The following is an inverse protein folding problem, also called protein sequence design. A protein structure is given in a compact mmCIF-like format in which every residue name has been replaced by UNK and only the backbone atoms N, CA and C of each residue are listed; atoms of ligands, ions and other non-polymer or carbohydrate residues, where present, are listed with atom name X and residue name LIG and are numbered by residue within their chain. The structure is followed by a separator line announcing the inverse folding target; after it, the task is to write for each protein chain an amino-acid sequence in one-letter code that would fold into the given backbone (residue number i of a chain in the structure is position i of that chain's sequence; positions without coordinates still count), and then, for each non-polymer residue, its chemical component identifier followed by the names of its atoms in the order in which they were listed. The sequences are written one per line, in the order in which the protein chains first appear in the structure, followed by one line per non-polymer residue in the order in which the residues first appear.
data_IF_426960680861
#
_entry.id   IF_426960680861
#
_cell.length_a   1.000
_cell.length_b   1.000
_cell.length_c   1.000
_cell.angle_alpha   90.00
_cell.angle_beta   90.00
_cell.angle_gamma   90.00
#
_symmetry.space_group_name_H-M   'P 1'
#
loop_
_entity.id
_entity.type
_entity.pdbx_description
1 polymer ?
#
# COMPACT_ATOMS: atom_id res chain seq x y z
N UNK A 1 25.55 -22.67 23.97
CA UNK A 1 24.60 -23.68 24.58
C UNK A 1 23.46 -23.22 25.79
N UNK A 2 22.43 -23.68 25.36
CA UNK A 2 21.27 -23.03 25.94
C UNK A 2 21.45 -23.78 27.06
N UNK A 3 21.30 -23.57 28.16
CA UNK A 3 20.93 -23.75 29.70
C UNK A 3 19.60 -23.57 29.80
N UNK A 4 18.67 -25.14 29.70
CA UNK A 4 17.07 -24.34 30.04
C UNK A 4 17.06 -24.46 30.93
N UNK A 5 17.22 -23.62 32.12
CA UNK A 5 16.69 -23.77 33.73
C UNK A 5 15.46 -24.87 33.71
N UNK A 6 15.92 -25.46 35.21
CA UNK A 6 14.67 -26.03 35.15
C UNK A 6 13.99 -25.93 36.24
N UNK A 7 12.39 -26.23 35.89
CA UNK A 7 11.59 -25.44 36.38
C UNK A 7 11.30 -25.60 37.74
N UNK A 8 11.48 -26.46 38.46
CA UNK A 8 11.82 -26.17 40.07
C UNK A 8 13.10 -25.37 40.91
N UNK A 9 13.88 -25.09 40.10
CA UNK A 9 14.59 -23.83 40.42
C UNK A 9 14.44 -22.49 40.80
N UNK A 10 13.25 -22.37 39.02
CA UNK A 10 12.77 -20.74 39.07
C UNK A 10 11.84 -20.55 39.85
N UNK A 11 10.98 -21.61 39.97
CA UNK A 11 10.04 -21.88 41.32
C UNK A 11 10.60 -21.12 42.59
N UNK A 12 11.95 -21.45 43.11
CA UNK A 12 12.50 -21.17 44.25
C UNK A 12 12.78 -20.05 44.48
N UNK A 13 13.50 -19.63 43.24
CA UNK A 13 14.04 -18.27 43.01
C UNK A 13 12.81 -17.20 43.27
N UNK A 14 11.79 -17.14 42.30
CA UNK A 14 10.57 -16.33 42.74
C UNK A 14 9.99 -16.10 43.86
N UNK A 15 9.84 -17.36 44.80
CA UNK A 15 9.91 -17.01 46.03
C UNK A 15 10.84 -16.35 47.25
N UNK A 16 11.65 -16.32 46.40
CA UNK A 16 12.75 -15.87 47.35
C UNK A 16 13.00 -14.25 46.81
N UNK A 17 12.88 -13.74 46.01
CA UNK A 17 12.32 -12.50 45.21
C UNK A 17 11.14 -12.04 46.14
N UNK A 18 10.51 -13.03 45.75
CA UNK A 18 8.79 -12.31 46.58
C UNK A 18 8.97 -12.00 48.07
N UNK A 19 9.35 -13.04 48.90
CA UNK A 19 9.99 -13.19 50.16
C UNK A 19 11.03 -11.55 50.40
N UNK A 20 11.87 -10.78 49.33
CA UNK A 20 12.58 -9.92 49.64
C UNK A 20 11.42 -8.78 49.70
N UNK A 21 10.55 -8.89 49.01
CA UNK A 21 9.33 -7.74 49.04
C UNK A 21 8.88 -7.33 49.83
N UNK A 22 8.14 -8.69 50.32
CA UNK A 22 7.44 -8.85 51.73
C UNK A 22 8.27 -8.18 52.58
N UNK A 23 9.23 -8.45 52.92
CA UNK A 23 10.35 -8.21 53.98
C UNK A 23 10.49 -6.85 53.89
N UNK A 24 10.28 -6.71 53.32
CA UNK A 24 10.61 -5.00 53.15
C UNK A 24 9.32 -4.17 53.66
N UNK A 25 8.37 -4.83 52.66
CA UNK A 25 7.08 -4.62 52.95
C UNK A 25 6.76 -4.18 54.53
N UNK A 26 7.01 -5.65 55.02
CA UNK A 26 7.33 -5.37 56.84
C UNK A 26 7.79 -4.54 57.50
N UNK A 27 9.11 -4.58 56.97
CA UNK A 27 10.17 -3.40 57.53
C UNK A 27 9.08 -2.23 57.30
N UNK A 28 8.40 -2.01 56.67
CA UNK A 28 7.91 -0.41 56.47
C UNK A 28 6.89 -0.12 57.45
N UNK A 29 6.22 -1.25 58.11
CA UNK A 29 5.21 -1.69 58.77
C UNK A 29 3.75 -1.18 57.94
N UNK A 30 3.71 -1.78 56.50
CA UNK A 30 2.64 -1.41 55.63
C UNK A 30 1.77 -2.34 55.38
N UNK A 31 0.67 -2.71 55.11
CA UNK A 31 -0.45 -3.53 54.86
C UNK A 31 -0.14 -3.77 53.33
N UNK A 32 -1.19 -4.95 53.02
CA UNK A 32 -1.26 -5.25 51.89
C UNK A 32 -2.13 -4.32 50.86
N UNK A 33 -3.06 -4.19 51.53
CA UNK A 33 -4.31 -2.92 51.47
C UNK A 33 -3.64 -1.64 51.32
N UNK A 34 -2.62 -1.05 52.11
CA UNK A 34 -2.37 -0.01 51.32
C UNK A 34 -1.26 0.34 50.37
N UNK A 35 -0.88 -0.96 50.32
CA UNK A 35 0.03 -1.01 48.71
C UNK A 35 -0.33 -0.95 48.09
N UNK A 36 -1.66 -1.32 47.72
CA UNK A 36 -2.52 -2.07 46.64
C UNK A 36 -3.04 -0.81 46.32
N UNK A 37 -3.91 -0.05 47.53
CA UNK A 37 -4.16 1.37 47.34
C UNK A 37 -3.76 2.13 46.59
N UNK A 38 -2.30 2.45 46.91
CA UNK A 38 -1.13 3.72 46.95
C UNK A 38 -0.74 3.21 45.39
N UNK A 39 -0.71 2.50 44.96
CA UNK A 39 -0.65 1.71 43.72
C UNK A 39 -1.09 1.28 42.70
N UNK A 40 -2.43 1.32 42.76
CA UNK A 40 -3.45 1.10 42.24
C UNK A 40 -3.48 -0.69 41.36
N UNK A 41 -2.85 -1.44 41.95
CA UNK A 41 -2.41 -2.81 42.06
C UNK A 41 -4.14 -3.62 42.81
N UNK A 42 -4.50 -4.44 42.15
CA UNK A 42 -5.24 -5.04 42.96
C UNK A 42 -4.19 -5.97 43.61
N UNK A 43 -5.08 -6.33 45.41
CA UNK A 43 -4.48 -7.03 46.42
C UNK A 43 -3.70 -8.23 45.75
N UNK A 44 -4.50 -8.97 45.19
CA UNK A 44 -4.45 -10.40 44.50
C UNK A 44 -2.88 -10.54 44.24
N UNK A 45 -2.47 -9.56 43.31
CA UNK A 45 -1.13 -9.60 42.60
C UNK A 45 0.04 -9.28 43.35
N UNK A 46 -0.54 -8.38 44.11
CA UNK A 46 0.66 -8.35 45.74
C UNK A 46 0.62 -9.31 46.36
N UNK A 47 0.11 -9.79 46.68
CA UNK A 47 0.25 -11.17 47.22
C UNK A 47 1.04 -12.48 46.66
N UNK A 48 0.64 -12.38 44.89
CA UNK A 48 0.94 -13.06 44.04
C UNK A 48 2.39 -13.08 43.61
N UNK A 49 2.90 -11.73 43.99
CA UNK A 49 4.17 -11.42 43.56
C UNK A 49 4.76 -11.45 45.05
N UNK A 50 4.49 -11.53 46.18
CA UNK A 50 5.26 -12.05 47.22
C UNK A 50 5.10 -13.51 47.70
N UNK A 51 4.41 -13.95 46.74
CA UNK A 51 4.04 -15.72 47.47
C UNK A 51 5.07 -15.96 45.78
N UNK A 52 5.40 -15.38 45.14
CA UNK A 52 6.54 -16.33 43.86
C UNK A 52 5.46 -16.63 43.08
N UNK A 53 3.82 -16.22 43.11
CA UNK A 53 3.21 -16.82 42.17
C UNK A 53 2.63 -16.33 41.12
N UNK A 54 4.12 -16.45 40.28
CA UNK A 54 4.23 -15.45 38.81
C UNK A 54 2.80 -15.94 38.18
N UNK A 55 2.23 -17.07 37.82
CA UNK A 55 1.40 -17.71 36.74
C UNK A 55 0.31 -16.98 37.09
N UNK A 56 -0.06 -16.09 38.45
CA UNK A 56 -1.25 -16.00 38.88
C UNK A 56 -1.19 -14.19 38.24
N UNK A 57 -0.42 -13.45 37.78
CA UNK A 57 0.09 -12.44 37.66
C UNK A 57 -0.84 -12.13 35.76
N UNK A 58 -1.26 -11.43 35.54
CA UNK A 58 -2.01 -10.84 34.14
C UNK A 58 -0.85 -11.07 32.88
N UNK A 59 -0.16 -11.13 33.35
CA UNK A 59 1.40 -11.24 32.04
C UNK A 59 2.59 -10.72 32.42
N UNK A 60 3.47 -11.35 31.92
CA UNK A 60 5.19 -10.97 31.99
C UNK A 60 5.31 -9.66 31.74
N UNK A 61 4.59 -8.69 30.81
CA UNK A 61 4.58 -7.51 31.00
C UNK A 61 4.11 -6.33 32.48
N UNK A 62 3.34 -7.10 32.82
CA UNK A 62 2.25 -6.37 33.61
C UNK A 62 3.14 -6.78 34.88
N UNK A 63 3.70 -8.11 35.30
CA UNK A 63 4.82 -8.30 36.17
C UNK A 63 5.59 -7.85 36.60
N UNK A 64 6.83 -7.20 35.11
CA UNK A 64 7.95 -6.32 35.74
C UNK A 64 7.51 -4.99 36.30
N UNK A 65 6.19 -4.05 35.35
CA UNK A 65 5.90 -2.97 36.14
C UNK A 65 5.47 -3.23 37.49
N UNK A 66 4.18 -3.93 38.13
CA UNK A 66 4.61 -4.31 39.31
C UNK A 66 5.37 -4.38 39.89
N UNK A 67 6.90 -5.28 39.79
CA UNK A 67 7.91 -5.64 40.52
C UNK A 67 8.27 -4.47 40.65
N UNK A 68 8.39 -3.19 39.91
CA UNK A 68 9.09 -2.32 39.39
C UNK A 68 8.28 -0.93 40.34
N UNK A 69 7.18 -0.55 40.13
CA UNK A 69 6.43 0.15 40.91
C UNK A 69 6.69 0.05 42.59
N UNK A 70 6.70 -1.46 42.83
CA UNK A 70 6.63 -1.82 44.43
C UNK A 70 8.18 -1.80 44.68
N UNK A 71 8.80 -2.27 44.24
CA UNK A 71 10.09 -1.95 44.71
C UNK A 71 10.53 -0.43 45.35
N UNK A 72 9.91 0.53 44.22
CA UNK A 72 10.07 1.75 44.43
C UNK A 72 9.03 2.11 45.45
N UNK A 73 7.83 1.96 45.29
CA UNK A 73 7.32 2.22 46.58
C UNK A 73 7.78 1.51 48.52
N UNK A 74 8.32 0.44 48.32
CA UNK A 74 9.13 0.37 49.17
C UNK A 74 10.71 0.75 49.85
N UNK A 75 10.91 1.29 48.86
CA UNK A 75 12.17 2.31 48.90
C UNK A 75 13.75 1.15 48.61
N UNK A 76 13.21 0.00 47.40
CA UNK A 76 14.33 -0.80 47.43
C UNK A 76 14.78 -0.06 46.20
N UNK A 77 15.94 -0.84 45.04
CA UNK A 77 16.42 -0.20 44.27
C UNK A 77 14.93 -0.93 43.11
N UNK A 78 14.52 -0.55 41.98
CA UNK A 78 13.90 -0.26 41.43
C UNK A 78 13.99 -1.36 40.13
N UNK A 79 15.61 -0.86 39.72
CA UNK A 79 16.15 -1.58 38.30
C UNK A 79 16.91 -2.88 38.64
N UNK A 80 17.46 -3.07 40.10
CA UNK A 80 17.72 -4.42 40.49
C UNK A 80 16.85 -4.73 40.43
N UNK A 81 15.77 -5.26 41.17
CA UNK A 81 14.34 -5.64 41.72
C UNK A 81 13.65 -6.29 40.74
N UNK A 82 13.66 -5.69 39.32
CA UNK A 82 13.42 -5.85 37.99
C UNK A 82 14.31 -6.63 37.32
N UNK A 83 15.37 -6.65 37.74
CA UNK A 83 16.82 -7.98 37.15
C UNK A 83 16.49 -9.21 37.61
N UNK A 84 16.25 -9.06 38.95
CA UNK A 84 16.53 -10.05 39.48
C UNK A 84 15.13 -10.92 39.19
N UNK A 85 14.06 -10.42 39.09
CA UNK A 85 12.77 -10.63 38.81
C UNK A 85 12.80 -11.63 37.63
N UNK A 86 13.85 -11.11 36.72
CA UNK A 86 13.63 -11.20 34.89
C UNK A 86 14.67 -12.53 34.64
N UNK A 87 15.37 -12.72 35.95
CA UNK A 87 16.63 -13.53 35.83
C UNK A 87 15.65 -14.78 35.95
N UNK A 88 15.16 -15.10 36.90
CA UNK A 88 14.37 -15.96 37.30
C UNK A 88 12.58 -16.66 36.24
N UNK A 89 12.70 -15.31 35.91
CA UNK A 89 11.25 -15.82 34.83
C UNK A 89 11.79 -16.08 33.31
N UNK A 90 12.76 -16.28 33.43
CA UNK A 90 13.72 -16.87 32.00
C UNK A 90 13.93 -15.92 30.96
N UNK A 91 13.63 -14.24 31.25
CA UNK A 91 13.84 -13.35 30.17
C UNK A 91 12.42 -13.51 29.00
N UNK A 92 11.44 -14.04 29.91
CA UNK A 92 10.08 -14.24 28.40
C UNK A 92 9.63 -13.16 28.67
N UNK A 93 9.36 -11.73 29.85
CA UNK A 93 9.59 -10.44 29.17
C UNK A 93 10.38 -9.68 27.97
N UNK A 94 11.44 -10.12 27.89
CA UNK A 94 12.23 -9.68 26.77
C UNK A 94 12.64 -10.99 25.69
N UNK A 95 11.89 -12.28 25.50
CA UNK A 95 11.84 -13.01 24.09
C UNK A 95 10.47 -12.69 23.27
N UNK A 96 10.54 -11.95 22.62
CA UNK A 96 9.53 -11.62 21.24
C UNK A 96 8.12 -10.92 22.05
N UNK A 97 8.00 -9.72 22.20
CA UNK A 97 7.07 -8.77 21.75
C UNK A 97 7.40 -9.08 20.35
N UNK A 98 6.49 -9.54 19.78
CA UNK A 98 6.56 -9.89 18.17
C UNK A 98 5.23 -8.78 18.62
N UNK A 99 5.40 -7.14 18.34
CA UNK A 99 4.83 -6.25 18.13
C UNK A 99 4.25 -7.02 16.50
N UNK A 100 3.03 -8.06 16.55
CA UNK A 100 1.86 -7.49 15.68
C UNK A 100 1.40 -5.99 15.88
N UNK A 101 1.97 -4.82 15.22
CA UNK A 101 1.56 -3.62 14.70
C UNK A 101 0.48 -4.38 13.79
N UNK A 102 -0.75 -3.94 13.99
CA UNK A 102 -2.18 -4.36 13.19
C UNK A 102 -1.47 -3.31 11.33
N UNK A 103 -1.06 -4.10 10.85
CA UNK A 103 -0.65 -3.36 9.66
C UNK A 103 -2.04 -2.87 9.18
N UNK A 104 -1.60 -1.30 8.70
CA UNK A 104 -2.68 -0.90 8.71
C UNK A 104 -3.83 -1.64 6.75
N UNK A 105 -4.67 -2.19 7.33
CA UNK A 105 -5.54 -2.99 5.98
C UNK A 105 -4.83 -2.21 4.91
N UNK A 106 -4.16 -3.10 4.08
CA UNK A 106 -4.52 -2.71 2.74
C UNK A 106 -4.76 -2.49 2.04
N UNK A 107 -4.82 -0.86 1.80
CA UNK A 107 -5.80 -0.06 0.74
C UNK A 107 -5.72 -0.73 -0.21
N UNK A 108 -6.67 -1.41 -0.75
CA UNK A 108 -6.64 -1.98 -2.40
C UNK A 108 -6.73 -0.92 -3.39
N UNK A 109 -6.44 0.19 -3.34
CA UNK A 109 -6.06 1.25 -4.55
C UNK A 109 -6.13 0.29 -5.44
N UNK A 110 -6.32 0.71 -6.87
CA UNK A 110 -6.08 0.31 -7.89
C UNK A 110 -4.46 0.79 -8.36
N UNK A 111 -3.61 0.05 -8.76
CA UNK A 111 -2.12 0.64 -9.01
C UNK A 111 -2.55 1.69 -9.78
N UNK A 112 -1.90 2.65 -9.51
CA UNK A 112 -1.33 4.26 -10.23
C UNK A 112 -1.61 3.43 -11.79
N UNK A 113 -0.15 2.88 -11.86
CA UNK A 113 -0.16 2.64 -13.43
C UNK A 113 -1.48 1.75 -14.23
N UNK A 114 -2.27 0.93 -13.32
CA UNK A 114 -3.70 1.02 -14.50
C UNK A 114 -4.38 1.69 -15.06
N UNK A 115 -4.57 2.79 -14.03
CA UNK A 115 -5.53 4.32 -14.50
C UNK A 115 -4.55 4.88 -15.02
N UNK A 116 -3.56 4.62 -15.14
CA UNK A 116 -2.33 5.21 -16.49
C UNK A 116 -2.87 4.56 -18.01
N UNK A 117 -2.77 3.54 -17.97
CA UNK A 117 -2.97 2.14 -18.85
C UNK A 117 -4.75 2.64 -19.42
N UNK A 118 -5.29 2.66 -18.63
CA UNK A 118 -6.48 2.64 -18.80
C UNK A 118 -6.32 3.91 -20.08
N UNK A 119 -6.00 5.17 -19.35
CA UNK A 119 -6.03 6.30 -19.98
C UNK A 119 -5.53 6.39 -21.29
N UNK A 120 -3.92 6.02 -21.52
CA UNK A 120 -3.50 5.73 -22.54
C UNK A 120 -4.74 5.09 -23.99
N UNK A 121 -4.81 4.11 -23.35
CA UNK A 121 -6.04 2.86 -24.56
C UNK A 121 -6.96 4.21 -24.85
N UNK A 122 -7.71 4.56 -24.32
CA UNK A 122 -8.43 5.69 -24.14
C UNK A 122 -8.65 6.85 -25.35
N UNK A 123 -7.13 7.53 -25.17
CA UNK A 123 -6.56 8.63 -25.85
C UNK A 123 -5.84 7.96 -27.06
N UNK A 124 -5.44 6.59 -27.23
CA UNK A 124 -5.28 6.19 -28.33
C UNK A 124 -6.70 5.70 -29.39
N UNK A 125 -7.67 5.73 -28.68
CA UNK A 125 -8.75 5.23 -29.45
C UNK A 125 -9.56 6.26 -29.61
N UNK A 126 -9.47 7.25 -29.20
CA UNK A 126 -9.81 8.48 -29.47
C UNK A 126 -8.97 9.50 -30.74
N UNK A 127 -7.74 8.91 -30.90
CA UNK A 127 -7.25 9.89 -32.03
C UNK A 127 -7.27 9.13 -33.30
N UNK A 128 -7.26 7.62 -33.00
CA UNK A 128 -7.58 6.92 -34.12
C UNK A 128 -8.99 7.13 -34.73
N UNK A 129 -10.04 7.21 -34.28
CA UNK A 129 -11.13 7.68 -34.21
C UNK A 129 -11.66 8.97 -35.05
N UNK A 130 -10.51 9.72 -34.39
CA UNK A 130 -10.75 11.10 -35.13
C UNK A 130 -9.46 11.04 -36.43
N UNK A 131 -8.45 10.43 -36.25
CA UNK A 131 -7.65 10.25 -37.77
C UNK A 131 -8.67 9.53 -39.14
N UNK A 132 -9.33 8.31 -38.71
CA UNK A 132 -10.11 8.04 -39.40
C UNK A 132 -11.60 9.19 -39.88
N UNK A 133 -12.13 9.29 -38.89
CA UNK A 133 -13.04 10.23 -39.09
C UNK A 133 -13.13 11.71 -40.13
N UNK A 134 -11.66 12.34 -40.25
CA UNK A 134 -11.03 13.50 -40.34
C UNK A 134 -10.70 13.34 -41.26
N UNK A 135 -10.32 11.58 -41.83
CA UNK A 135 -9.59 11.81 -43.21
C UNK A 135 -10.76 11.76 -44.14
N UNK A 136 -11.82 12.05 -43.93
CA UNK A 136 -13.44 12.47 -44.88
C UNK A 136 -13.60 13.51 -45.48
N UNK A 137 -12.44 14.66 -45.29
CA UNK A 137 -12.82 15.53 -45.26
C UNK A 137 -12.18 16.59 -46.70
N UNK A 138 -11.41 16.05 -47.72
CA UNK A 138 -11.03 17.06 -48.75
C UNK A 138 -11.27 15.99 -50.03
N UNK A 139 -12.30 15.83 -50.88
CA UNK A 139 -12.75 15.73 -51.87
C UNK A 139 -13.72 16.85 -52.62
N UNK A 140 -13.31 17.67 -52.05
CA UNK A 140 -13.84 18.96 -52.87
C UNK A 140 -13.43 19.59 -54.21
N UNK A 141 -12.14 19.09 -54.01
CA UNK A 141 -11.17 19.66 -55.71
C UNK A 141 -11.70 18.67 -56.69
N UNK A 142 -12.62 17.78 -56.51
CA UNK A 142 -12.74 17.24 -57.85
C UNK A 142 -13.91 17.84 -58.74
N UNK A 143 -14.66 18.67 -58.25
CA UNK A 143 -15.92 19.53 -58.93
C UNK A 143 -15.51 20.22 -59.37
N UNK A 144 -14.72 20.70 -60.88
CA UNK A 144 -14.69 21.75 -61.84
C UNK A 144 -16.31 21.53 -62.55
N UNK A 145 -17.19 22.38 -62.24
CA UNK A 145 -18.88 21.89 -63.06
C UNK A 145 -18.34 22.13 -64.69
N UNK A 146 -18.77 21.47 -65.23
CA UNK A 146 -18.39 21.62 -66.90
C UNK A 146 -18.61 22.93 -67.58
N UNK A 147 -17.99 24.02 -68.09
CA UNK A 147 -18.36 25.16 -68.79
C UNK A 147 -19.80 25.16 -69.13
N UNK A 148 -20.15 26.15 -68.59
CA UNK A 148 -21.74 26.58 -69.47
C UNK A 148 -21.24 27.40 -71.15
N UNK A 149 -22.40 25.94 -71.84
CA UNK A 149 -23.22 26.40 -73.24
C UNK A 149 -22.90 27.52 -73.43
N UNK A 150 -23.28 28.30 -73.38
CA UNK A 150 -22.84 30.18 -73.25
C UNK A 150 -21.84 30.48 -73.97
N UNK A 151 -20.32 29.68 -73.25
CA UNK A 151 -18.79 30.50 -73.74
C UNK A 151 -18.43 29.96 -75.26
N UNK A 152 -19.25 29.03 -75.45
CA UNK A 152 -19.04 28.84 -77.06
C UNK A 152 -19.07 29.41 -78.03
N UNK A 153 -19.41 30.82 -78.35
CA UNK A 153 -19.83 31.43 -79.48
C UNK A 153 -18.87 32.91 -79.50
N UNK A 154 -17.57 32.66 -78.19
CA UNK A 154 -17.20 33.88 -78.31
C UNK A 154 -15.38 33.20 -78.36
N UNK A 155 -15.06 32.12 -78.62
CA UNK A 155 -14.02 31.90 -79.22
C UNK A 155 -13.60 32.47 -80.92
N UNK A 156 -12.24 33.44 -80.55
CA UNK A 156 -12.10 34.28 -82.12
C UNK A 156 -11.99 33.29 -83.18
N UNK A 157 -12.38 33.35 -84.25
CA UNK A 157 -11.88 32.48 -85.28
C UNK A 157 -10.60 32.62 -86.00
N UNK A 158 -10.08 32.92 -85.22
CA UNK A 158 -8.06 33.09 -85.55
C UNK A 158 -7.63 32.17 -85.11
N UNK A 159 -8.23 30.78 -84.34
CA UNK A 159 -7.90 29.94 -83.62
C UNK A 159 -7.82 28.77 -84.72
N UNK A 160 -8.69 28.34 -86.08
CA UNK A 160 -8.65 27.32 -86.57
C UNK A 160 -7.61 27.59 -88.03
N UNK A 161 -6.43 25.95 -87.84
CA UNK A 161 -5.29 26.08 -88.75
C UNK A 161 -5.83 26.39 -89.98
N UNK A 162 -5.41 27.05 -91.14
CA UNK A 162 -5.54 26.95 -92.49
C UNK A 162 -4.95 25.48 -93.17
N UNK A 163 -5.87 24.53 -93.24
CA UNK A 163 -5.90 23.50 -94.15
C UNK A 163 -5.37 24.31 -95.23
N UNK A 164 -4.50 24.63 -95.92
CA UNK A 164 -4.06 24.93 -97.27
C UNK A 164 -3.84 23.82 -98.12
N UNK A 165 -4.65 23.40 -98.90
CA UNK A 165 -4.20 23.28 -100.18
C UNK A 165 -3.76 21.56 -99.89
N UNK A 166 -4.51 20.92 -100.62
CA UNK A 166 -5.19 20.51 -101.95
C UNK A 166 -3.63 19.22 -102.91
N UNK A 167 -3.84 18.60 -103.81
CA UNK A 167 -5.38 17.69 -104.49
C UNK A 167 -5.29 16.65 -104.96
N UNK A 168 -6.03 15.56 -104.78
CA UNK A 168 -6.64 14.28 -105.81
C UNK A 168 -7.41 12.81 -106.01
N UNK A 169 -8.47 13.45 -106.47
CA UNK A 169 -9.40 12.69 -106.97
C UNK A 169 -8.90 11.60 -107.91
N UNK A 170 -10.03 10.91 -107.76
CA UNK A 170 -11.37 9.77 -107.55
C UNK A 170 -10.92 8.43 -108.30
N UNK A 171 -11.56 7.10 -107.41
CA UNK A 171 -11.25 6.06 -108.36
C UNK A 171 -12.23 4.73 -107.42
N UNK A 172 -13.95 4.93 -107.47
CA UNK A 172 -14.80 4.23 -107.17
C UNK A 172 -14.30 2.37 -107.72
N UNK A 173 -14.42 1.52 -106.57
CA UNK A 173 -15.18 0.07 -107.82
C UNK A 173 -16.62 0.17 -107.34
N UNK A 174 -17.35 0.01 -108.18
CA UNK A 174 -18.69 -0.65 -108.36
C UNK A 174 -18.16 -1.70 -109.28
N UNK A 175 -19.14 -2.63 -108.25
CA UNK A 175 -19.22 -4.33 -108.53
C UNK A 175 -20.64 -4.77 -108.88
N UNK A 176 -20.54 -5.34 -110.32
CA UNK A 176 -21.08 -6.28 -110.66
C UNK A 176 -22.33 -5.34 -112.05
N UNK A 177 -22.45 -6.57 -113.20
CA UNK A 177 -23.33 -6.95 -113.81
C UNK A 177 -24.36 -6.30 -114.55
#
# INVERSE_FOLDING_TARGET
MKRTPRPDLTAAEAARVGEDLREARLTLGASVEDMAERLRINRRYIHALEEGRIKDLPGPAYAVGFVRSYAAALGLDPDEAVRRFRDVTGGAATKNGELVFPEPVPSRGVPAGALVAVGAVLAVGAYVAWYNWSGSGNRVVDAVPPVPARLDPAVPEAQRPREAAAPGAPGTPTQAA
#
